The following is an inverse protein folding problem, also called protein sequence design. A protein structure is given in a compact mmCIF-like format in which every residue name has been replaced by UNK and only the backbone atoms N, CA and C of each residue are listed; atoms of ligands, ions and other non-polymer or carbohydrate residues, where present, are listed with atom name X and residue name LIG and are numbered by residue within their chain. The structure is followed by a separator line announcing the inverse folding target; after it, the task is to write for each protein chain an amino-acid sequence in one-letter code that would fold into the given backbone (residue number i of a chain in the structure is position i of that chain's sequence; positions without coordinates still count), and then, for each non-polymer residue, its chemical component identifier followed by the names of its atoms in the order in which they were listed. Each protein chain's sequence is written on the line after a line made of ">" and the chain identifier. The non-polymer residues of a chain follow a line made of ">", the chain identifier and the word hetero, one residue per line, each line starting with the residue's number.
data_IF_832433890339
#
_entry.id   IF_832433890339
#
_cell.length_a   1.000
_cell.length_b   1.000
_cell.length_c   1.000
_cell.angle_alpha   90.00
_cell.angle_beta   90.00
_cell.angle_gamma   90.00
#
_symmetry.space_group_name_H-M   'P 1'
#
loop_
_entity.id
_entity.type
_entity.pdbx_description
1 polymer ?
#
# COMPACT_ATOMS: atom_id res chain seq x y z
N UNK A 1 -7.72 5.40 -17.01
CA UNK A 1 -7.71 6.62 -16.87
C UNK A 1 -6.74 7.45 -16.42
N UNK A 2 -6.77 8.78 -16.22
CA UNK A 2 -5.77 9.85 -16.13
C UNK A 2 -5.40 10.14 -14.74
N UNK A 3 -4.22 10.36 -14.29
CA UNK A 3 -3.90 10.53 -13.45
C UNK A 3 -4.77 11.25 -12.71
N UNK A 4 -5.11 12.67 -13.07
CA UNK A 4 -5.64 13.69 -12.28
C UNK A 4 -7.37 13.24 -12.11
N UNK A 5 -7.64 12.43 -13.02
CA UNK A 5 -9.30 11.70 -13.20
C UNK A 5 -9.25 10.88 -11.50
N UNK A 6 -8.09 10.15 -11.82
CA UNK A 6 -7.87 8.91 -10.85
C UNK A 6 -7.95 9.70 -9.64
N UNK A 7 -6.61 10.99 -9.13
CA UNK A 7 -6.63 11.70 -7.86
C UNK A 7 -8.04 12.04 -7.51
N UNK A 8 -8.85 12.76 -8.03
CA UNK A 8 -10.12 12.98 -8.04
C UNK A 8 -10.99 12.10 -7.33
N UNK A 9 -10.85 11.04 -8.03
CA UNK A 9 -12.19 9.48 -7.70
C UNK A 9 -11.27 9.19 -6.12
N UNK A 10 -9.86 9.25 -5.93
CA UNK A 10 -9.14 9.10 -4.44
C UNK A 10 -10.03 10.22 -3.58
N UNK A 11 -9.84 11.24 -3.86
CA UNK A 11 -10.44 12.65 -2.96
C UNK A 11 -11.51 12.46 -2.37
N UNK A 12 -12.67 11.99 -3.15
CA UNK A 12 -13.78 11.48 -2.25
C UNK A 12 -13.78 9.89 -1.49
N UNK A 13 -12.98 9.35 -2.01
CA UNK A 13 -13.07 8.19 -1.11
C UNK A 13 -12.72 8.71 -0.01
N UNK A 14 -11.30 9.18 -0.23
CA UNK A 14 -10.58 9.53 1.30
C UNK A 14 -11.27 10.20 1.81
N UNK A 15 -12.05 11.27 1.52
CA UNK A 15 -13.12 12.17 2.92
C UNK A 15 -14.41 11.54 2.98
N UNK A 16 -14.36 10.13 2.72
CA UNK A 16 -15.67 9.15 3.18
C UNK A 16 -14.62 8.15 4.43
N UNK A 17 -13.71 7.87 3.93
CA UNK A 17 -12.96 6.83 4.50
C UNK A 17 -12.12 7.06 5.80
N UNK A 18 -11.73 8.50 6.33
CA UNK A 18 -10.66 9.12 6.84
C UNK A 18 -10.87 8.91 7.97
N UNK A 19 -12.38 10.07 8.61
CA UNK A 19 -13.17 9.53 9.69
C UNK A 19 -12.69 8.17 11.06
N UNK A 20 -12.48 7.48 9.37
CA UNK A 20 -12.54 5.41 10.43
C UNK A 20 -11.29 5.00 10.54
N UNK A 21 -10.38 6.00 10.20
CA UNK A 21 -8.82 5.64 9.66
C UNK A 21 -8.17 6.05 10.93
N UNK A 22 -7.08 5.79 11.14
CA UNK A 22 -6.06 6.04 11.76
C UNK A 22 -4.69 6.80 10.81
N UNK A 23 -4.84 6.28 9.82
CA UNK A 23 -3.93 6.66 8.58
C UNK A 23 -4.47 5.96 7.36
N UNK A 24 -4.41 6.99 6.43
CA UNK A 24 -4.91 6.55 4.95
C UNK A 24 -3.85 7.29 3.91
N UNK A 25 -3.29 6.67 3.06
CA UNK A 25 -2.66 6.99 1.48
C UNK A 25 -3.09 6.42 0.93
N UNK A 26 -2.78 7.09 -0.06
CA UNK A 26 -2.93 6.32 -1.91
C UNK A 26 -1.63 5.87 -2.26
N UNK A 27 -1.99 4.61 -3.04
CA UNK A 27 -0.48 3.99 -2.82
C UNK A 27 -0.65 3.63 -4.97
N UNK A 28 0.04 2.57 -5.50
CA UNK A 28 -0.22 2.07 -6.49
C UNK A 28 1.02 3.31 -7.30
N UNK A 29 0.06 3.22 -9.01
CA UNK A 29 0.73 3.49 -9.89
C UNK A 29 0.35 5.22 -9.48
N UNK A 30 -1.05 5.62 -9.17
CA UNK A 30 -0.97 7.15 -8.50
C UNK A 30 -0.14 7.65 -7.48
N UNK A 31 0.16 7.04 -6.65
CA UNK A 31 1.51 7.43 -5.87
C UNK A 31 2.98 7.31 -6.72
N UNK A 32 3.30 6.72 -7.19
CA UNK A 32 4.26 7.00 -8.43
C UNK A 32 3.98 7.59 -9.34
N UNK A 33 2.90 8.31 -9.52
CA UNK A 33 2.33 9.74 -10.18
C UNK A 33 2.64 9.83 -11.70
N UNK A 34 2.16 8.13 -12.12
CA UNK A 34 1.96 7.50 -13.35
C UNK A 34 0.84 8.03 -14.13
N UNK A 35 1.09 8.80 -15.81
CA UNK A 35 -0.02 9.49 -15.82
C UNK A 35 -1.59 8.81 -16.62
N UNK A 36 -1.18 7.41 -17.13
CA UNK A 36 -1.92 6.66 -17.07
C UNK A 36 -2.17 5.88 -15.34
N UNK A 37 -3.80 5.50 -14.85
CA UNK A 37 -3.75 4.69 -13.88
C UNK A 37 -5.04 3.97 -14.09
N UNK A 38 -4.95 2.81 -13.58
CA UNK A 38 -5.94 1.61 -14.05
C UNK A 38 -6.99 1.39 -12.80
N UNK A 39 -6.13 1.29 -11.47
CA UNK A 39 -7.03 0.99 -10.46
C UNK A 39 -6.55 2.14 -9.71
N UNK A 40 -7.28 1.86 -8.24
CA UNK A 40 -6.88 2.82 -7.48
C UNK A 40 -6.65 2.25 -6.40
N UNK A 41 -5.40 2.09 -5.90
CA UNK A 41 -4.84 1.32 -4.51
C UNK A 41 -4.57 2.27 -3.09
N UNK A 42 -5.33 2.04 -1.78
CA UNK A 42 -5.14 2.73 -0.51
C UNK A 42 -4.77 1.53 0.17
N UNK A 43 -3.86 2.32 1.01
CA UNK A 43 -3.79 1.57 2.19
C UNK A 43 -4.01 2.52 3.50
N UNK A 44 -4.46 1.67 4.33
CA UNK A 44 -4.80 2.39 5.71
C UNK A 44 -4.51 1.76 7.15
N UNK A 45 -4.99 2.21 8.24
CA UNK A 45 -5.29 1.35 9.21
C UNK A 45 -6.69 1.93 9.78
N UNK A 46 -7.31 0.91 9.91
CA UNK A 46 -8.54 1.28 10.49
C UNK A 46 -8.34 2.07 11.77
N UNK A 47 -9.05 2.82 12.56
CA UNK A 47 -9.50 2.83 13.96
C UNK A 47 -10.39 2.12 14.52
N UNK A 48 -11.79 2.36 13.60
CA UNK A 48 -12.32 1.38 13.72
C UNK A 48 -12.88 0.24 12.53
N UNK A 49 -12.67 -0.77 12.43
CA UNK A 49 -12.64 -1.58 11.71
C UNK A 49 -14.41 -1.77 11.13
N UNK A 50 -15.26 -2.24 11.87
CA UNK A 50 -16.28 -2.49 11.83
C UNK A 50 -17.13 -1.27 10.99
N UNK A 51 -17.34 0.37 11.37
CA UNK A 51 -17.67 1.44 11.09
C UNK A 51 -16.53 1.57 9.60
N UNK A 52 -15.72 1.09 9.20
CA UNK A 52 -14.75 1.26 7.69
C UNK A 52 -15.49 0.13 7.04
N UNK A 53 -15.58 -0.87 7.24
CA UNK A 53 -16.14 -2.19 6.79
C UNK A 53 -17.66 -1.72 6.32
N UNK A 54 -18.58 -0.90 7.14
CA UNK A 54 -19.50 -0.45 6.34
C UNK A 54 -19.44 0.71 5.45
N UNK A 55 -18.89 1.52 5.67
CA UNK A 55 -18.41 2.78 4.88
C UNK A 55 -17.75 2.02 3.43
N UNK A 56 -17.04 1.25 3.58
CA UNK A 56 -16.41 0.69 2.35
C UNK A 56 -17.91 0.05 1.40
N UNK A 57 -18.45 -0.84 2.09
CA UNK A 57 -19.60 -1.35 1.49
C UNK A 57 -20.95 -0.47 0.42
N UNK A 58 -20.73 0.91 1.09
CA UNK A 58 -21.58 1.91 0.53
C UNK A 58 -20.77 2.11 -0.82
N UNK A 59 -19.39 1.99 -0.70
CA UNK A 59 -18.65 2.69 -1.94
C UNK A 59 -19.16 1.95 -3.19
N UNK A 60 -19.80 0.50 -2.94
CA UNK A 60 -20.00 -0.13 -4.46
C UNK A 60 -19.97 -1.37 -4.21
N UNK A 61 -20.02 -2.04 -5.16
CA UNK A 61 -20.24 -3.51 -5.00
C UNK A 61 -19.10 -4.17 -4.65
N UNK A 62 -18.78 -5.18 -3.93
CA UNK A 62 -17.95 -5.57 -3.39
C UNK A 62 -17.12 -6.73 -4.82
N UNK A 63 -15.92 -6.70 -4.85
CA UNK A 63 -15.45 -7.72 -5.94
C UNK A 63 -14.55 -8.68 -5.06
N UNK A 64 -14.11 -8.40 -3.95
CA UNK A 64 -13.25 -9.22 -2.90
C UNK A 64 -13.51 -8.78 -1.07
N UNK A 65 -13.68 -9.56 -0.48
CA UNK A 65 -14.05 -9.41 0.83
C UNK A 65 -12.97 -10.25 1.80
N UNK A 66 -11.88 -9.88 2.05
CA UNK A 66 -10.55 -10.36 3.03
C UNK A 66 -10.48 -9.63 4.60
N UNK A 67 -9.57 -9.91 5.00
CA UNK A 67 -8.97 -9.77 6.22
C UNK A 67 -8.27 -8.81 6.12
N UNK A 68 -7.44 -8.66 4.93
CA UNK A 68 -6.45 -7.90 4.86
C UNK A 68 -6.36 -6.95 3.39
N UNK A 69 -7.46 -7.25 2.35
CA UNK A 69 -7.56 -6.77 1.14
C UNK A 69 -9.05 -6.33 1.43
N UNK A 70 -9.89 -5.15 0.71
CA UNK A 70 -10.74 -5.41 0.20
C UNK A 70 -11.24 -4.76 -0.78
N UNK A 71 -11.51 -5.38 -1.92
CA UNK A 71 -11.79 -4.71 -3.52
C UNK A 71 -13.31 -4.67 -3.52
N UNK A 72 -13.42 -2.57 -3.92
CA UNK A 72 -15.09 -2.70 -4.21
C UNK A 72 -14.92 -2.17 -5.77
N UNK A 73 -15.89 -1.72 -6.17
CA UNK A 73 -16.30 -1.14 -7.91
C UNK A 73 -16.52 0.02 -7.37
N UNK A 74 -15.94 1.45 -7.13
CA UNK A 74 -16.80 2.58 -7.46
C UNK A 74 -17.11 3.66 -8.51
N UNK A 75 -18.14 3.60 -9.06
CA UNK A 75 -18.37 4.13 -10.11
C UNK A 75 -17.53 3.79 -11.40
N UNK A 76 -17.60 2.21 -11.34
CA UNK A 76 -17.21 1.53 -13.03
C UNK A 76 -15.59 1.75 -12.52
N UNK A 77 -14.84 2.23 -11.34
CA UNK A 77 -13.39 1.86 -11.23
C UNK A 77 -12.86 0.90 -9.78
N UNK A 78 -12.45 -0.05 -10.05
CA UNK A 78 -11.54 -1.02 -9.54
C UNK A 78 -11.11 -0.18 -8.27
N UNK A 79 -10.97 0.01 -6.73
CA UNK A 79 -10.24 -0.05 -5.73
C UNK A 79 -9.81 -1.10 -4.97
N UNK A 80 -8.57 -1.03 -4.41
CA UNK A 80 -8.11 -2.09 -3.56
C UNK A 80 -8.11 -1.31 -2.55
N UNK A 81 -8.23 -1.59 -1.20
CA UNK A 81 -8.15 -1.01 -0.07
C UNK A 81 -7.74 -2.47 0.78
N UNK A 82 -5.96 -2.02 1.47
CA UNK A 82 -5.28 -2.74 1.61
C UNK A 82 -5.05 -2.31 3.52
N UNK A 83 -5.21 -3.72 4.45
CA UNK A 83 -5.37 -3.23 5.85
C UNK A 83 -3.71 -3.10 6.31
N UNK A 84 -3.21 -2.68 6.88
CA UNK A 84 -2.24 -2.33 7.94
C UNK A 84 -2.40 -2.53 9.09
N UNK A 85 -1.37 -2.12 10.18
CA UNK A 85 -1.22 -2.22 11.10
C UNK A 85 -0.30 -1.39 11.53
N UNK A 86 0.43 -0.58 12.70
CA UNK A 86 1.72 -0.08 13.14
C UNK A 86 2.52 -0.89 12.25
N UNK A 87 2.73 -1.95 13.01
CA UNK A 87 4.05 -3.22 12.58
C UNK A 87 4.47 -3.30 10.90
N UNK A 88 3.44 -3.38 10.40
CA UNK A 88 3.08 -3.47 8.70
C UNK A 88 2.82 -2.21 7.73
N UNK A 89 2.65 -0.85 8.56
CA UNK A 89 2.56 0.54 7.76
C UNK A 89 3.63 0.97 6.43
N UNK A 90 4.42 0.32 7.29
CA UNK A 90 5.63 0.93 6.30
C UNK A 90 6.00 -0.07 4.81
N UNK A 91 6.47 -1.29 5.35
CA UNK A 91 6.66 -2.33 4.23
C UNK A 91 5.05 -2.43 3.62
N UNK A 92 4.15 -2.47 4.31
CA UNK A 92 2.45 -2.59 3.61
C UNK A 92 2.70 -1.61 1.92
N UNK A 93 2.57 -0.30 2.43
CA UNK A 93 2.66 0.80 1.66
C UNK A 93 3.62 0.60 0.87
N UNK A 94 5.37 0.00 0.95
CA UNK A 94 6.33 0.11 0.18
C UNK A 94 5.66 -0.68 -1.18
N UNK A 95 5.32 -1.54 -0.80
CA UNK A 95 5.27 -2.87 -1.28
C UNK A 95 3.85 -2.51 -2.07
N UNK A 96 3.28 -1.79 -2.13
CA UNK A 96 1.38 -1.66 -2.80
C UNK A 96 1.68 -0.21 -3.75
N UNK A 97 2.69 0.41 -2.96
CA UNK A 97 3.12 1.50 -4.07
C UNK A 97 4.17 1.11 -5.19
N UNK A 98 4.80 -0.24 -5.54
CA UNK A 98 5.39 -0.85 -6.86
C UNK A 98 6.51 0.47 -6.70
N UNK A 99 6.71 -0.10 -8.09
CA UNK A 99 6.55 -0.58 -9.06
C UNK A 99 6.85 -2.36 -8.70
N UNK A 100 6.06 -3.07 -9.65
CA UNK A 100 6.60 -4.75 -9.08
C UNK A 100 8.06 -4.99 -9.97
N UNK A 101 8.77 -4.40 -10.54
CA UNK A 101 9.93 -4.36 -10.66
C UNK A 101 10.46 -3.81 -9.75
N UNK A 102 10.47 -2.83 -9.14
CA UNK A 102 11.28 -2.13 -7.88
C UNK A 102 10.96 -3.25 -6.34
N UNK A 103 9.61 -3.36 -6.67
CA UNK A 103 9.56 -4.73 -5.42
C UNK A 103 10.44 -6.07 -5.72
N UNK A 104 10.77 -6.78 -7.08
CA UNK A 104 11.32 -7.39 -7.08
C UNK A 104 13.14 -7.01 -6.86
N UNK A 105 12.97 -5.94 -7.11
CA UNK A 105 14.63 -5.59 -6.80
C UNK A 105 14.75 -5.42 -5.71
N UNK A 106 14.07 -4.69 -4.33
CA UNK A 106 14.62 -4.72 -3.00
C UNK A 106 13.91 -6.26 -2.37
N UNK A 107 13.32 -7.10 -3.09
CA UNK A 107 13.17 -8.26 -2.49
C UNK A 107 14.66 -9.00 -2.47
N UNK A 108 15.23 -9.11 -4.02
CA UNK A 108 16.46 -9.20 -4.24
C UNK A 108 17.38 -8.75 -3.34
N UNK A 109 17.70 -7.84 -3.21
CA UNK A 109 18.47 -7.13 -2.51
C UNK A 109 18.90 -7.43 -1.19
N UNK A 110 17.25 -7.44 -0.39
CA UNK A 110 17.57 -8.25 0.86
C UNK A 110 18.04 -10.02 1.09
N UNK A 111 17.42 -10.25 -0.37
CA UNK A 111 17.99 -11.63 -0.15
C UNK A 111 19.59 -11.85 -0.25
N UNK A 112 20.21 -11.16 -1.13
CA UNK A 112 21.50 -11.12 -1.39
C UNK A 112 22.25 -10.61 0.34
N UNK A 113 21.43 -10.44 1.04
CA UNK A 113 21.88 -9.88 2.09
C UNK A 113 21.38 -11.04 3.41
N UNK A 114 21.12 -11.69 3.11
CA UNK A 114 20.47 -13.04 3.98
C UNK A 114 19.54 -12.24 4.72
N UNK A 115 18.62 -11.94 4.11
CA UNK A 115 16.87 -11.24 4.81
C UNK A 115 16.38 -12.01 3.92
N UNK A 116 15.05 -11.41 4.77
CA UNK A 116 13.21 -11.78 3.52
C UNK A 116 12.53 -10.21 3.70
N UNK A 117 12.62 -9.72 2.36
CA UNK A 117 11.50 -8.83 2.50
C UNK A 117 10.42 -9.65 1.97
N UNK A 118 9.06 -9.55 2.98
CA UNK A 118 8.20 -10.27 2.48
C UNK A 118 7.03 -9.60 1.51
N UNK A 119 6.92 -10.35 0.70
CA UNK A 119 6.30 -9.52 -0.41
C UNK A 119 4.74 -9.23 -0.66
N UNK A 120 4.50 -10.14 0.77
CA UNK A 120 3.01 -9.71 0.85
C UNK A 120 2.44 -7.94 1.72
N UNK A 121 3.89 -7.61 2.37
CA UNK A 121 4.24 -6.51 3.04
C UNK A 121 4.27 -6.50 4.79
N UNK A 122 4.32 -7.70 5.12
CA UNK A 122 4.11 -8.10 6.18
C UNK A 122 5.82 -7.83 7.14
N UNK A 123 6.95 -7.22 6.54
CA UNK A 123 8.15 -7.00 6.78
C UNK A 123 9.30 -7.39 6.60
N UNK A 124 10.42 -7.12 7.33
CA UNK A 124 11.68 -7.84 6.55
C UNK A 124 12.08 -9.26 7.61
N UNK A 125 12.76 -10.15 7.73
CA UNK A 125 13.09 -11.48 8.25
C UNK A 125 14.33 -10.94 8.21
N UNK A 126 15.19 -11.24 9.38
CA UNK A 126 16.74 -10.86 9.53
C UNK A 126 17.19 -12.21 9.26
N UNK A 127 18.19 -12.48 8.84
CA UNK A 127 19.10 -14.12 8.85
C UNK A 127 18.69 -14.75 9.93
N UNK A 128 18.89 -14.03 11.53
CA UNK A 128 18.19 -15.02 12.57
C UNK A 128 16.52 -15.37 12.61
N UNK A 129 15.59 -15.32 11.85
CA UNK A 129 14.70 -15.56 11.47
C UNK A 129 13.52 -14.32 12.64
N UNK A 130 13.96 -13.19 13.26
CA UNK A 130 13.11 -12.05 13.44
C UNK A 130 13.17 -10.92 12.58
N UNK A 131 11.44 -10.71 13.09
CA UNK A 131 11.48 -9.57 12.11
C UNK A 131 11.75 -8.32 12.63
N UNK A 132 12.03 -7.47 11.69
CA UNK A 132 13.01 -5.84 12.34
C UNK A 132 11.87 -4.78 12.01
N UNK A 133 12.19 -4.58 13.39
CA UNK A 133 11.06 -3.14 13.25
C UNK A 133 11.35 -2.04 12.27
N UNK A 134 10.22 -1.56 11.83
CA UNK A 134 10.50 -0.86 10.69
C UNK A 134 9.35 0.29 10.76
N UNK A 135 9.66 1.55 10.92
CA UNK A 135 9.03 2.82 11.15
C UNK A 135 8.35 3.37 10.15
N UNK A 136 9.40 3.63 8.94
CA UNK A 136 9.46 4.55 7.31
C UNK A 136 10.09 3.46 5.94
N UNK A 137 9.39 4.22 5.48
CA UNK A 137 10.35 3.45 4.03
C UNK A 137 11.25 4.18 3.96
N UNK A 138 11.77 4.98 4.19
CA UNK A 138 13.55 5.60 4.22
C UNK A 138 14.25 4.37 5.05
N UNK A 139 13.63 3.80 5.96
CA UNK A 139 14.41 2.67 7.07
C UNK A 139 14.79 1.66 6.22
N UNK A 140 13.61 0.96 5.54
CA UNK A 140 13.69 0.00 4.44
C UNK A 140 14.85 0.14 3.49
N UNK A 141 15.00 1.18 2.94
CA UNK A 141 16.24 1.39 2.07
C UNK A 141 17.71 1.68 2.90
N UNK A 142 17.45 1.98 3.85
CA UNK A 142 18.87 1.95 4.77
C UNK A 142 18.97 0.37 4.97
N UNK A 143 17.85 -0.24 5.74
CA UNK A 143 18.11 -1.77 6.04
C UNK A 143 18.86 -2.53 5.13
N UNK A 144 18.84 -2.16 3.61
CA UNK A 144 18.92 -2.82 2.61
C UNK A 144 20.47 -2.46 1.75
N UNK A 145 20.76 -0.96 2.23
CA UNK A 145 22.40 -1.24 1.94
C UNK A 145 21.59 -0.13 0.72
N UNK A 146 20.63 0.64 0.36
CA UNK A 146 20.49 0.92 -0.97
C UNK A 146 20.17 2.84 -0.96
N UNK A 147 20.38 3.34 -1.53
CA UNK A 147 19.70 4.58 -1.50
C UNK A 147 18.06 5.12 -1.65
N UNK A 148 17.39 5.95 -0.69
CA UNK A 148 15.85 5.87 -0.91
C UNK A 148 15.56 6.35 -2.26
N UNK A 149 14.68 6.07 -2.86
CA UNK A 149 13.72 6.49 -3.70
C UNK A 149 12.78 6.93 -3.60
N UNK A 150 12.31 8.01 -4.25
CA UNK A 150 10.60 8.34 -4.09
C UNK A 150 9.91 7.84 -4.76
N UNK A 151 8.57 7.46 -4.25
CA UNK A 151 7.38 7.15 -5.32
C UNK A 151 8.00 7.20 -6.48
N UNK A 152 7.61 8.26 -7.29
CA UNK A 152 7.71 8.76 -8.73
C UNK A 152 9.13 7.94 -9.68
N UNK A 153 10.09 7.93 -8.02
CA UNK A 153 11.53 7.15 -9.06
C UNK A 153 11.27 5.46 -9.12
N UNK A 154 10.18 4.86 -8.39
CA UNK A 154 10.17 3.49 -8.38
C UNK A 154 9.53 2.93 -9.46
N UNK A 155 9.52 3.37 -10.88
CA UNK A 155 9.18 3.22 -12.23
C UNK A 155 7.51 3.50 -12.55
#
# INVERSE_FOLDING_TARGET
>A
MKLQEALSIFNEIYYRLKPHCEKIVVAGSIRRQKAEVRDIDIVLIPTNPGQLSQEIDRLGPPIADGEKLKQVEYNGTQVDIYYANQKTWATLLLIRTGSRENNIGLCSQAQSLGMKLKANGDGIIDAGGHLIPIESEEQIYQILGLPYHEPWERG
#
